data_IF_473702708714
#
_entry.id   IF_473702708714
#
_cell.length_a   1.000
_cell.length_b   1.000
_cell.length_c   1.000
_cell.angle_alpha   90.00
_cell.angle_beta   90.00
_cell.angle_gamma   90.00
#
_symmetry.space_group_name_H-M   'P 1'
#
loop_
_entity.id
_entity.type
_entity.pdbx_description
1 polymer ?
#
# COMPACT_ATOMS: atom_id res chain seq x y z
N UNK A 1 -6.49 9.79 -12.27
CA UNK A 1 -6.70 11.08 -13.29
C UNK A 1 -5.43 12.10 -11.93
N UNK A 2 -4.35 12.06 -12.18
CA UNK A 2 -2.91 13.42 -11.64
C UNK A 2 -3.33 12.90 -10.06
N UNK A 3 -3.67 13.17 -8.97
CA UNK A 3 -3.94 13.33 -7.73
C UNK A 3 -5.16 12.68 -7.24
N UNK A 4 -6.13 12.36 -7.97
CA UNK A 4 -7.46 11.56 -7.93
C UNK A 4 -7.38 9.87 -7.72
N UNK A 5 -8.40 9.05 -8.21
CA UNK A 5 -8.20 7.80 -8.43
C UNK A 5 -7.12 6.91 -9.16
N UNK A 6 -6.57 5.69 -8.33
CA UNK A 6 -5.99 4.72 -9.34
C UNK A 6 -6.85 3.35 -9.29
N UNK A 7 -7.38 3.09 -9.74
CA UNK A 7 -8.46 2.02 -10.30
C UNK A 7 -7.62 0.77 -10.79
N UNK A 8 -7.04 0.90 -11.63
CA UNK A 8 -6.60 -0.41 -12.05
C UNK A 8 -5.44 -1.05 -11.15
N UNK A 9 -4.68 -0.12 -10.52
CA UNK A 9 -3.57 -0.15 -9.54
C UNK A 9 -4.93 -1.33 -8.56
N UNK A 10 -5.57 -0.24 -7.79
CA UNK A 10 -5.92 -1.09 -6.10
C UNK A 10 -6.78 -2.38 -6.85
N UNK A 11 -7.40 -2.43 -8.39
CA UNK A 11 -7.73 -3.87 -8.42
C UNK A 11 -6.27 -4.87 -8.39
N UNK A 12 -5.16 -4.49 -8.55
CA UNK A 12 -4.35 -5.41 -8.33
C UNK A 12 -4.14 -5.60 -7.23
N UNK A 13 -3.88 -4.95 -6.57
CA UNK A 13 -3.34 -4.52 -5.34
C UNK A 13 -4.31 -6.15 -4.50
N UNK A 14 -6.04 -5.44 -4.47
CA UNK A 14 -7.14 -6.99 -3.78
C UNK A 14 -7.02 -7.81 -4.75
N UNK A 15 -6.73 -8.34 -5.39
CA UNK A 15 -6.52 -9.59 -6.36
C UNK A 15 -4.93 -10.13 -5.89
N UNK A 16 -4.14 -9.43 -5.78
CA UNK A 16 -3.05 -9.89 -5.18
C UNK A 16 -3.24 -10.69 -3.69
N UNK A 17 -4.10 -9.53 -2.63
CA UNK A 17 -4.38 -10.40 -1.69
C UNK A 17 -4.96 -11.05 -1.28
N UNK A 18 -6.36 -11.18 -3.04
CA UNK A 18 -7.18 -12.56 -2.80
C UNK A 18 -5.94 -13.73 -2.81
N UNK A 19 -4.79 -13.56 -4.05
CA UNK A 19 -4.32 -14.89 -4.11
C UNK A 19 -2.94 -15.43 -3.37
N UNK A 20 -3.10 -14.44 -2.45
CA UNK A 20 -1.76 -14.91 -1.61
C UNK A 20 -2.16 -15.30 -0.43
N UNK A 21 -3.42 -14.67 0.08
CA UNK A 21 -4.25 -15.04 1.55
C UNK A 21 -5.63 -15.34 1.39
N UNK A 22 -6.04 -15.69 -0.08
CA UNK A 22 -7.32 -16.29 -0.21
C UNK A 22 -8.68 -15.63 0.28
N UNK A 23 -8.80 -14.64 0.49
CA UNK A 23 -9.70 -13.07 1.04
C UNK A 23 -9.20 -12.28 1.33
N UNK A 24 -10.37 -11.18 0.79
CA UNK A 24 -9.74 -9.68 1.77
C UNK A 24 -10.46 -9.38 2.54
N UNK A 25 -11.82 -10.46 3.40
CA UNK A 25 -12.59 -10.05 4.29
C UNK A 25 -11.90 -10.35 5.87
N UNK A 26 -11.88 -10.18 6.89
CA UNK A 26 -11.51 -10.28 8.21
C UNK A 26 -9.80 -9.58 8.02
N UNK A 27 -9.09 -9.57 7.27
CA UNK A 27 -7.90 -8.55 7.04
C UNK A 27 -7.76 -7.42 7.61
N UNK A 28 -6.73 -7.56 8.32
CA UNK A 28 -6.32 -6.18 8.73
C UNK A 28 -5.03 -5.41 8.02
N UNK A 29 -5.44 -4.25 7.62
CA UNK A 29 -4.50 -3.60 6.19
C UNK A 29 -3.79 -2.45 7.10
N UNK A 30 -2.60 -2.82 7.26
CA UNK A 30 -1.29 -1.91 7.65
C UNK A 30 -0.89 -0.57 6.55
N UNK A 31 -0.95 0.42 6.40
CA UNK A 31 -1.43 1.85 5.48
C UNK A 31 -0.08 2.08 6.10
N UNK A 32 1.06 2.45 5.30
CA UNK A 32 2.62 3.10 5.78
C UNK A 32 3.06 4.07 4.08
N UNK A 33 2.64 5.49 4.91
CA UNK A 33 3.49 6.37 3.69
C UNK A 33 2.55 7.16 3.89
N UNK A 34 2.73 8.08 2.43
CA UNK A 34 1.87 9.93 2.22
C UNK A 34 0.57 8.89 1.84
N UNK A 35 -0.24 9.39 2.69
CA UNK A 35 -1.52 8.87 2.92
C UNK A 35 -2.23 10.00 1.65
N UNK A 36 -1.84 10.96 1.10
CA UNK A 36 -2.41 11.51 0.09
C UNK A 36 -2.17 11.23 -1.25
N UNK A 37 -1.49 9.93 -1.50
CA UNK A 37 -1.22 9.27 -2.74
C UNK A 37 -2.52 8.81 -3.10
N UNK A 38 -2.96 8.80 -4.53
CA UNK A 38 -4.33 7.94 -4.78
C UNK A 38 -4.29 6.53 -4.81
N UNK A 39 -3.18 5.59 -4.20
CA UNK A 39 -3.26 4.29 -3.96
C UNK A 39 -3.42 4.20 -3.06
N UNK A 40 -3.35 4.85 -1.74
CA UNK A 40 -3.84 4.99 -0.60
C UNK A 40 -5.75 5.72 -0.22
N UNK A 41 -5.56 6.59 -1.36
CA UNK A 41 -7.70 6.86 -1.35
C UNK A 41 -7.98 5.23 -1.98
N UNK A 42 -7.85 5.21 -3.20
CA UNK A 42 -8.31 4.26 -3.88
C UNK A 42 -8.74 2.75 -2.34
N UNK A 43 -7.08 2.50 -2.17
CA UNK A 43 -7.54 1.59 -1.08
C UNK A 43 -8.54 1.75 -0.39
N UNK A 44 -8.48 2.98 0.65
CA UNK A 44 -9.71 3.12 1.56
C UNK A 44 -10.82 2.79 0.87
N UNK A 45 -11.03 3.59 0.39
CA UNK A 45 -12.59 3.09 -0.80
C UNK A 45 -12.99 1.84 -1.36
N UNK A 46 -12.05 0.79 -1.75
CA UNK A 46 -11.98 -0.43 -1.92
C UNK A 46 -11.85 -0.88 -0.83
N UNK A 47 -11.45 -1.05 0.32
CA UNK A 47 -11.48 -1.46 1.94
C UNK A 47 -13.29 -1.60 2.44
N UNK A 48 -13.96 -0.29 2.13
CA UNK A 48 -15.16 -0.12 2.13
C UNK A 48 -16.37 -0.99 1.52
N UNK A 49 -15.59 -2.13 0.54
CA UNK A 49 -16.72 -2.75 0.38
C UNK A 49 -16.19 -4.47 0.82
N UNK A 50 -15.47 -4.82 2.03
CA UNK A 50 -14.92 -5.84 2.48
C UNK A 50 -15.25 -5.81 4.00
N UNK A 51 -15.37 -6.65 4.83
CA UNK A 51 -14.85 -6.98 6.55
C UNK A 51 -13.64 -6.54 6.39
N UNK A 52 -12.99 -5.10 6.53
CA UNK A 52 -11.25 -5.43 6.58
C UNK A 52 -11.13 -4.20 7.16
N UNK A 53 -9.87 -3.79 8.41
CA UNK A 53 -9.77 -2.91 8.96
C UNK A 53 -8.51 -2.10 8.49
N UNK A 54 -8.32 -0.33 8.38
CA UNK A 54 -7.18 0.25 8.17
C UNK A 54 -6.88 0.72 9.26
N UNK A 55 -5.85 0.55 9.52
CA UNK A 55 -4.31 1.36 10.25
C UNK A 55 -3.64 2.24 9.61
N UNK A 56 -3.45 3.50 9.41
CA UNK A 56 -2.95 4.26 8.79
C UNK A 56 -1.59 4.86 9.69
N UNK A 57 -0.22 4.26 8.97
CA UNK A 57 0.86 5.38 9.42
C UNK A 57 1.54 6.24 8.62
N UNK A 58 1.35 7.42 9.03
CA UNK A 58 1.95 8.61 8.32
C UNK A 58 2.78 9.73 8.47
N UNK A 59 3.54 10.30 8.66
CA UNK A 59 3.66 11.84 8.78
C UNK A 59 3.04 12.50 8.74
N UNK A 60 2.49 13.12 9.92
CA UNK A 60 1.71 13.96 10.30
C UNK A 60 1.11 15.18 9.03
N UNK A 61 1.79 15.52 7.88
CA UNK A 61 1.91 16.45 6.78
C UNK A 61 1.40 15.47 6.04
N UNK A 62 1.06 14.38 5.88
CA UNK A 62 0.74 13.28 5.10
C UNK A 62 0.05 12.18 5.27
N UNK A 63 -0.92 12.81 6.46
CA UNK A 63 -2.12 11.92 7.13
C UNK A 63 -3.39 11.94 6.14
N UNK A 64 -4.26 11.12 6.40
CA UNK A 64 -5.60 11.53 6.34
C UNK A 64 -6.36 12.67 6.53
N UNK A 65 -7.36 12.89 6.14
CA UNK A 65 -7.89 14.66 6.40
C UNK A 65 -8.91 13.76 7.27
N UNK A 66 -9.19 14.36 8.04
CA UNK A 66 -10.41 14.51 8.92
C UNK A 66 -11.65 13.91 8.22
N UNK A 67 -12.08 14.91 7.04
CA UNK A 67 -13.13 14.86 6.19
C UNK A 67 -13.45 13.27 5.50
N UNK A 68 -11.74 13.13 5.21
CA UNK A 68 -11.79 11.59 4.26
C UNK A 68 -11.71 10.33 5.62
N UNK A 69 -11.83 10.79 6.71
CA UNK A 69 -11.86 9.74 7.93
C UNK A 69 -12.99 9.52 7.76
N UNK A 70 -14.05 10.55 7.92
CA UNK A 70 -15.40 10.58 8.20
C UNK A 70 -15.55 9.81 7.03
N UNK A 71 -15.56 9.95 5.38
CA UNK A 71 -16.75 9.99 4.62
C UNK A 71 -16.02 7.87 4.71
N UNK A 72 -14.80 7.88 4.81
CA UNK A 72 -14.82 6.04 4.70
C UNK A 72 -15.68 5.46 6.33
N UNK A 73 -15.37 6.18 6.95
CA UNK A 73 -16.49 5.41 8.49
C UNK A 73 -17.72 5.45 8.01
N UNK A 74 -18.75 6.50 7.14
CA UNK A 74 -19.91 6.40 6.73
C UNK A 74 -20.39 5.17 5.76
N UNK A 75 -18.75 4.50 5.29
CA UNK A 75 -19.00 3.34 4.29
C UNK A 75 -18.63 2.08 5.58
N UNK A 76 -18.50 2.76 6.81
CA UNK A 76 -18.54 1.04 7.56
C UNK A 76 -16.81 0.61 7.79
N UNK A 77 -15.75 2.01 7.01
CA UNK A 77 -15.00 0.68 7.11
C UNK A 77 -13.68 1.85 8.71
N UNK A 78 -13.21 0.88 9.41
CA UNK A 78 -12.58 0.93 10.37
C UNK A 78 -11.41 1.87 10.18
N UNK A 79 -11.06 2.76 10.77
CA UNK A 79 -9.94 3.73 10.21
C UNK A 79 -9.43 4.27 11.36
N UNK A 80 -7.78 3.56 11.88
CA UNK A 80 -7.43 3.72 13.03
C UNK A 80 -5.79 4.37 12.82
N UNK A 81 -5.39 5.19 13.01
CA UNK A 81 -4.16 5.93 13.10
C UNK A 81 -3.22 5.45 13.63
N UNK A 82 -1.93 5.50 13.53
CA UNK A 82 -0.55 5.08 14.88
C UNK A 82 0.46 6.23 14.27
N UNK A 83 1.34 6.71 15.20
CA UNK A 83 2.72 7.13 15.11
C UNK A 83 3.77 6.36 14.70
N UNK A 84 4.10 4.91 15.43
CA UNK A 84 4.81 4.35 14.17
C UNK A 84 4.45 2.83 14.19
N UNK A 85 4.95 2.26 12.98
CA UNK A 85 4.78 1.07 12.43
C UNK A 85 5.33 0.56 13.47
N UNK A 86 6.35 0.25 14.14
CA UNK A 86 6.69 -1.06 14.94
C UNK A 86 5.14 -1.61 16.17
N UNK A 87 4.91 -0.55 16.58
CA UNK A 87 3.67 -0.60 17.48
C UNK A 87 2.77 -1.63 17.38
N UNK A 88 2.34 -1.33 15.75
CA UNK A 88 1.16 -2.13 14.94
C UNK A 88 1.59 -3.31 13.63
N UNK A 89 2.93 -3.64 13.92
CA UNK A 89 3.35 -4.77 12.69
C UNK A 89 2.66 -5.84 12.69
N UNK A 90 2.64 -6.50 14.17
CA UNK A 90 2.53 -7.25 14.58
C UNK A 90 0.89 -7.84 14.34
N UNK A 91 -0.41 -6.92 14.22
CA UNK A 91 -1.62 -6.65 13.78
C UNK A 91 -2.10 -6.68 12.07
N UNK A 92 -0.68 -6.48 11.46
CA UNK A 92 -1.11 -6.41 10.57
C UNK A 92 -1.15 -8.00 9.41
N UNK A 93 -2.13 -7.96 8.56
CA UNK A 93 -2.32 -9.24 7.49
C UNK A 93 -1.38 -8.80 6.47
N UNK A 94 -1.90 -7.46 5.83
CA UNK A 94 -1.56 -6.68 4.74
C UNK A 94 -0.66 -5.33 5.01
N UNK A 95 0.84 -5.65 4.59
CA UNK A 95 1.09 -4.07 5.12
C UNK A 95 1.69 -3.50 3.34
N UNK A 96 0.58 -2.40 3.47
CA UNK A 96 0.63 -1.74 2.17
C UNK A 96 1.06 -0.80 1.99
N UNK A 97 2.30 -0.32 1.72
CA UNK A 97 3.47 1.02 1.49
C UNK A 97 3.61 1.62 0.43
N UNK A 98 3.45 3.17 0.65
CA UNK A 98 4.02 4.33 -0.46
C UNK A 98 5.08 5.20 0.45
N UNK A 99 5.79 5.95 -0.66
CA UNK A 99 7.32 6.28 -0.10
C UNK A 99 6.76 7.47 0.63
N UNK A 100 7.22 8.29 1.96
CA UNK A 100 6.85 9.18 2.62
C UNK A 100 8.18 10.25 1.80
N UNK A 101 9.25 9.73 1.42
CA UNK A 101 9.85 10.48 0.89
C UNK A 101 10.01 9.92 -0.93
N UNK A 102 9.47 11.46 -1.72
CA UNK A 102 9.46 10.77 -3.40
C UNK A 102 10.28 11.90 -4.02
N UNK A 103 10.98 11.21 -5.21
CA UNK A 103 11.96 11.56 -6.06
C UNK A 103 10.76 13.01 -6.88
N UNK A 104 11.80 14.29 -6.82
CA UNK A 104 11.27 15.37 -7.72
C UNK A 104 10.82 14.45 -9.52
N UNK A 105 9.70 13.58 -9.47
CA UNK A 105 9.45 13.52 -10.93
C UNK A 105 9.27 14.01 -12.20
N UNK A 106 9.30 15.70 -12.10
CA UNK A 106 8.53 16.41 -13.21
C UNK A 106 10.27 16.66 -13.36
N UNK A 107 11.42 16.36 -13.25
CA UNK A 107 12.39 16.58 -13.80
C UNK A 107 13.25 15.07 -14.25
N UNK A 108 13.74 15.56 -15.08
CA UNK A 108 14.48 14.03 -16.17
C UNK A 108 15.30 13.46 -15.09
N UNK A 109 15.95 11.95 -15.13
CA UNK A 109 16.85 11.43 -13.88
C UNK A 109 17.89 11.87 -14.16
N UNK A 110 18.47 12.55 -15.01
CA UNK A 110 19.85 13.60 -14.94
C UNK A 110 19.62 14.91 -14.34
N UNK A 111 18.84 15.42 -13.99
CA UNK A 111 18.61 16.53 -13.15
C UNK A 111 17.91 16.45 -12.04
N UNK A 112 17.64 15.40 -11.27
CA UNK A 112 17.41 14.90 -10.09
C UNK A 112 18.71 15.17 -9.34
N UNK A 113 19.54 16.46 -9.26
CA UNK A 113 20.67 16.79 -7.91
C UNK A 113 19.76 16.69 -6.41
N UNK A 114 20.70 16.24 -6.28
CA UNK A 114 20.70 16.33 -4.02
C UNK A 114 20.51 15.02 -3.85
N UNK A 115 20.90 14.85 -2.04
CA UNK A 115 20.16 13.83 -1.39
C UNK A 115 19.17 14.09 -1.44
N UNK A 116 18.25 12.95 -1.62
CA UNK A 116 16.27 12.80 -0.97
C UNK A 116 17.11 12.27 0.55
N UNK A 117 15.97 13.23 1.29
CA UNK A 117 15.96 12.92 2.86
C UNK A 117 16.32 11.65 3.36
N UNK A 118 16.96 10.73 4.48
CA UNK A 118 16.23 9.79 4.83
C UNK A 118 14.99 9.21 5.37
N UNK A 119 14.22 8.03 4.87
CA UNK A 119 12.73 8.07 5.34
C UNK A 119 13.14 7.87 7.60
N UNK A 120 12.16 8.19 7.79
CA UNK A 120 11.90 7.94 9.38
C UNK A 120 12.22 6.61 9.52
N UNK A 121 12.67 6.13 10.56
CA UNK A 121 12.71 4.60 11.03
C UNK A 121 10.75 4.17 11.37
N UNK A 122 10.24 4.66 11.84
CA UNK A 122 9.16 5.27 12.33
C UNK A 122 8.02 4.35 10.87
N UNK A 123 8.44 4.88 9.84
CA UNK A 123 8.31 4.32 8.14
C UNK A 123 9.07 3.28 7.45
N UNK A 124 9.81 2.80 8.48
CA UNK A 124 10.58 2.24 7.29
C UNK A 124 10.39 0.20 7.67
N UNK A 125 10.18 -0.82 6.70
CA UNK A 125 10.19 -2.04 6.91
C UNK A 125 11.23 -2.65 6.90
N UNK A 126 11.63 -3.09 7.43
CA UNK A 126 13.14 -3.90 7.63
C UNK A 126 12.88 -5.10 7.72
N UNK A 127 14.03 -6.11 7.22
CA UNK A 127 13.70 -7.43 7.53
C UNK A 127 14.15 -7.79 9.50
N UNK A 128 14.33 -7.35 10.02
CA UNK A 128 15.00 -7.20 11.18
C UNK A 128 13.34 -7.19 11.79
N UNK A 129 12.53 -5.75 11.54
CA UNK A 129 11.65 -5.26 12.19
C UNK A 129 10.67 -6.76 11.89
N UNK A 130 10.11 -7.29 10.80
CA UNK A 130 9.40 -8.54 9.96
C UNK A 130 9.71 -9.67 11.04
N UNK A 131 11.05 -9.65 10.99
CA UNK A 131 11.15 -10.90 11.66
C UNK A 131 10.66 -11.15 13.22
N UNK A 132 10.93 -9.78 13.88
CA UNK A 132 10.56 -9.92 15.13
C UNK A 132 9.23 -9.35 15.72
N UNK A 133 8.13 -9.55 14.63
CA UNK A 133 6.98 -8.76 15.31
C UNK A 133 6.29 -9.26 13.58
N UNK A 134 6.37 -9.02 12.81
CA UNK A 134 4.85 -9.18 11.57
C UNK A 134 4.67 -10.43 11.93
N UNK A 135 3.28 -10.73 11.25
CA UNK A 135 2.72 -12.25 11.53
C UNK A 135 3.42 -12.65 10.59
N UNK A 136 3.23 -14.13 10.99
CA UNK A 136 4.08 -15.55 9.93
C UNK A 136 3.27 -14.91 8.28
N UNK A 137 2.00 -14.77 8.16
CA UNK A 137 1.23 -14.91 6.81
C UNK A 137 1.01 -13.68 6.54
N UNK A 138 1.67 -12.12 7.07
CA UNK A 138 1.56 -11.10 6.36
C UNK A 138 1.98 -11.00 5.36
N UNK A 139 1.79 -10.53 4.32
CA UNK A 139 2.38 -10.03 2.89
C UNK A 139 2.70 -8.34 2.82
N UNK A 140 3.51 -8.04 2.33
CA UNK A 140 3.88 -6.53 1.30
C UNK A 140 3.63 -6.89 0.38
N UNK A 141 2.95 -5.24 0.09
CA UNK A 141 2.56 -4.79 -1.10
C UNK A 141 3.31 -3.12 -1.33
N UNK A 142 3.87 -2.78 -2.38
CA UNK A 142 3.98 -1.92 -2.58
C UNK A 142 3.74 -1.13 -4.30
N UNK A 143 3.71 -0.07 -4.39
CA UNK A 143 3.08 0.63 -5.63
C UNK A 143 4.51 1.03 -6.59
N UNK A 144 5.57 0.68 -5.68
CA UNK A 144 6.83 1.03 -6.82
C UNK A 144 7.02 2.27 -7.89
N UNK A 145 8.10 2.98 -7.68
CA UNK A 145 9.59 2.75 -7.45
C UNK A 145 9.57 2.72 -5.84
N UNK A 146 10.24 1.76 -5.07
CA UNK A 146 10.35 1.89 -3.54
C UNK A 146 12.02 2.73 -3.11
N UNK A 147 12.25 3.51 -2.28
CA UNK A 147 13.47 4.04 -1.45
C UNK A 147 13.91 3.33 -0.65
N UNK A 148 14.12 4.22 0.48
CA UNK A 148 14.92 3.35 1.80
C UNK A 148 13.75 3.11 2.95
N UNK A 149 12.41 3.35 2.63
CA UNK A 149 11.32 3.11 2.92
C UNK A 149 11.31 1.46 3.03
N UNK A 150 11.79 0.71 1.63
CA UNK A 150 11.20 -0.35 2.15
C UNK A 150 12.87 -1.49 1.45
N UNK A 151 14.10 -1.16 2.25
CA UNK A 151 14.97 -1.63 1.89
C UNK A 151 15.18 -2.99 1.55
N UNK A 152 16.03 -3.28 0.17
CA UNK A 152 16.18 -4.85 -0.24
C UNK A 152 16.58 -5.91 0.07
N UNK A 153 17.08 -5.83 1.71
CA UNK A 153 17.09 -7.13 2.50
C UNK A 153 15.48 -7.90 2.79
N UNK A 154 14.65 -6.78 2.80
CA UNK A 154 12.72 -7.83 2.74
C UNK A 154 13.08 -8.64 1.21
N UNK A 155 13.87 -8.18 0.51
CA UNK A 155 13.53 -8.78 -0.34
C UNK A 155 13.37 -10.69 -0.78
N UNK A 156 13.87 -10.62 -0.14
CA UNK A 156 14.27 -12.39 -0.03
C UNK A 156 13.48 -12.83 1.25
N UNK A 157 12.29 -12.22 1.58
CA UNK A 157 11.83 -12.67 2.73
C UNK A 157 10.72 -13.11 2.28
N UNK A 158 10.00 -14.02 2.49
CA UNK A 158 8.51 -14.54 2.72
C UNK A 158 7.52 -13.79 2.84
N UNK A 159 7.31 -12.55 2.80
CA UNK A 159 6.47 -11.54 3.03
C UNK A 159 6.29 -10.90 1.60
N UNK A 160 7.45 -10.44 0.91
CA UNK A 160 7.64 -9.90 0.04
C UNK A 160 6.71 -10.20 -0.96
N UNK A 161 5.74 -9.43 -1.82
CA UNK A 161 4.90 -9.65 -2.89
C UNK A 161 4.98 -8.73 -3.72
N UNK A 162 5.27 -7.53 -3.44
CA UNK A 162 5.34 -6.30 -4.90
C UNK A 162 5.98 -6.66 -6.02
N UNK A 163 6.58 -7.70 -6.56
CA UNK A 163 6.92 -8.67 -7.32
C UNK A 163 6.15 -9.28 -8.27
N UNK A 164 5.27 -10.02 -7.44
CA UNK A 164 4.02 -10.91 -7.41
C UNK A 164 2.80 -9.88 -7.96
N UNK A 165 3.10 -8.79 -7.28
CA UNK A 165 1.62 -7.72 -7.51
C UNK A 165 2.04 -7.48 -8.89
N UNK A 166 3.23 -6.65 -9.14
CA UNK A 166 3.62 -6.00 -10.79
C UNK A 166 3.30 -6.92 -12.09
N UNK A 167 3.45 -8.24 -11.95
CA UNK A 167 2.98 -9.47 -12.51
C UNK A 167 1.64 -9.10 -12.77
N UNK A 168 1.13 -9.60 -11.94
CA UNK A 168 -0.73 -9.87 -11.74
C UNK A 168 -1.38 -8.69 -11.99
N UNK A 169 -0.42 -7.29 -11.86
CA UNK A 169 -1.15 -6.15 -12.89
C UNK A 169 -0.79 -6.30 -14.55
N UNK A 170 -0.32 -7.09 -14.81
CA UNK A 170 -0.29 -7.57 -16.37
C UNK A 170 -2.00 -8.33 -16.53
N UNK A 171 -1.84 -9.39 -15.92
CA UNK A 171 -2.67 -10.22 -15.68
C UNK A 171 -4.36 -9.44 -15.65
N UNK A 172 -4.54 -8.53 -14.17
CA UNK A 172 -5.54 -7.76 -13.91
C UNK A 172 -5.64 -6.72 -15.55
N UNK A 173 -4.79 -6.11 -15.82
CA UNK A 173 -4.87 -5.26 -17.21
C UNK A 173 -5.64 -5.83 -18.10
N UNK A 174 -5.30 -7.10 -18.55
CA UNK A 174 -5.55 -7.97 -19.74
C UNK A 174 -7.18 -8.37 -19.17
N UNK A 175 -7.62 -9.00 -18.04
CA UNK A 175 -9.05 -9.37 -18.25
C UNK A 175 -9.49 -7.77 -18.14
N UNK A 176 -9.68 -6.50 -17.67
CA UNK A 176 -10.27 -5.54 -18.11
C UNK A 176 -10.33 -4.96 -19.26
N UNK A 177 -9.23 -5.64 -20.06
CA UNK A 177 -9.25 -4.92 -21.76
C UNK A 177 -10.26 -6.06 -21.73
N UNK A 178 -10.57 -7.20 -21.64
CA UNK A 178 -11.22 -7.80 -22.31
C UNK A 178 -12.52 -8.23 -22.32
N UNK A 179 -13.13 -7.57 -20.95
CA UNK A 179 -14.46 -7.36 -20.38
C UNK A 179 -14.58 -6.35 -21.00
N UNK A 180 -13.73 -5.02 -21.10
CA UNK A 180 -14.42 -3.32 -21.34
C UNK A 180 -14.84 -3.41 -22.86
N UNK A 181 -13.76 -4.27 -24.18
CA UNK A 181 -14.21 -4.92 -25.24
C UNK A 181 -15.08 -5.89 -25.53
N UNK A 182 -15.91 -6.57 -25.11
CA UNK A 182 -16.84 -7.64 -24.90
C UNK A 182 -16.21 -8.83 -25.25
N UNK A 183 -14.85 -9.11 -25.05
CA UNK A 183 -14.34 -10.50 -25.65
C UNK A 183 -14.28 -11.26 -24.70
N UNK A 184 -14.57 -11.44 -23.67
CA UNK A 184 -14.30 -12.16 -22.55
C UNK A 184 -16.28 -11.86 -21.82
N UNK A 185 -16.90 -12.75 -21.01
CA UNK A 185 -18.09 -12.59 -20.06
C UNK A 185 -17.68 -12.59 -18.80
#
# INVERSE_FOLDING_TARGET
DGWGEHPTQVLTDLYTVRRELGTVDGLTFLCIGDMRMRTMHSMGYALTQFDAEMIAVAPPEMSLTDSFKEELAEQNLVVREADDLAHVIDEADVIYMEPVVQADYTKGRDERGGELPTTPDNYRVTRELLAAHAKPHAIILHSLPRMDELPPDVDGTKHARYWQEAYYGVVMRMALLSLVLGAVE
#
